data_IF_303239288152
#
_entry.id   IF_303239288152
#
_cell.length_a   1.000
_cell.length_b   1.000
_cell.length_c   1.000
_cell.angle_alpha   90.00
_cell.angle_beta   90.00
_cell.angle_gamma   90.00
#
_symmetry.space_group_name_H-M   'P 1'
#
loop_
_entity.id
_entity.type
_entity.pdbx_description
1 polymer ?
#
# COMPACT_ATOMS: atom_id res chain seq x y z
N UNK A 1 22.06 11.35 -17.96
CA UNK A 1 22.99 12.42 -18.07
C UNK A 1 22.22 13.52 -17.30
N UNK A 2 20.80 14.15 -17.73
CA UNK A 2 20.45 15.26 -16.90
C UNK A 2 19.87 15.12 -16.02
N UNK A 3 19.52 13.94 -15.45
CA UNK A 3 18.58 13.98 -13.77
C UNK A 3 19.98 14.41 -12.96
N UNK A 4 21.41 13.87 -13.18
CA UNK A 4 22.47 13.89 -12.30
C UNK A 4 23.09 15.09 -12.45
N UNK A 5 22.99 15.80 -13.15
CA UNK A 5 23.46 17.40 -13.44
C UNK A 5 22.22 17.77 -12.35
N UNK A 6 20.97 17.93 -12.87
CA UNK A 6 19.74 18.59 -12.02
C UNK A 6 20.00 17.76 -10.83
N UNK A 7 20.16 16.99 -9.93
CA UNK A 7 20.38 16.09 -8.98
C UNK A 7 21.37 17.26 -7.99
N UNK A 8 22.65 17.41 -9.07
CA UNK A 8 24.18 17.83 -8.10
C UNK A 8 23.74 19.22 -7.84
N UNK A 9 23.20 19.88 -9.36
CA UNK A 9 22.86 21.43 -9.05
C UNK A 9 21.98 21.78 -7.78
N UNK A 10 20.42 20.84 -7.36
CA UNK A 10 19.99 20.86 -6.52
C UNK A 10 21.03 21.12 -5.07
N UNK A 11 21.47 19.99 -5.08
CA UNK A 11 22.62 19.57 -3.71
C UNK A 11 23.62 21.19 -3.29
N UNK A 12 24.00 21.58 -4.24
CA UNK A 12 24.88 22.91 -4.32
C UNK A 12 24.27 24.44 -3.94
N UNK A 13 22.87 24.14 -4.95
CA UNK A 13 22.55 25.51 -4.48
C UNK A 13 21.45 25.54 -2.79
N UNK A 14 22.42 24.80 -2.12
CA UNK A 14 21.84 24.25 -0.85
C UNK A 14 20.27 24.91 -0.57
N UNK A 15 19.53 23.76 -1.32
CA UNK A 15 18.16 23.12 -0.89
C UNK A 15 17.34 24.81 -1.22
N UNK A 16 17.30 25.50 -2.12
CA UNK A 16 16.54 26.69 -2.91
C UNK A 16 15.66 25.38 -3.62
N UNK A 17 14.27 25.15 -3.26
CA UNK A 17 13.00 24.73 -3.51
C UNK A 17 12.90 25.00 -4.82
N UNK A 18 13.68 25.59 -6.00
CA UNK A 18 13.14 26.32 -7.40
C UNK A 18 12.99 25.03 -8.30
N UNK A 19 11.87 25.37 -9.54
CA UNK A 19 11.23 25.00 -10.37
C UNK A 19 12.61 25.24 -11.54
N UNK A 20 14.15 24.73 -11.47
CA UNK A 20 15.38 25.36 -12.29
C UNK A 20 15.09 24.61 -13.67
N UNK A 21 14.85 25.96 -14.49
CA UNK A 21 15.07 25.39 -16.06
C UNK A 21 16.24 24.59 -16.43
N UNK A 22 16.12 23.60 -17.61
CA UNK A 22 16.98 23.16 -18.45
C UNK A 22 17.94 24.18 -18.55
N UNK A 23 17.99 25.67 -18.51
CA UNK A 23 18.94 26.38 -18.85
C UNK A 23 19.96 27.12 -17.57
N UNK A 24 19.04 27.20 -16.75
CA UNK A 24 19.52 27.16 -15.21
C UNK A 24 20.69 26.64 -15.04
N UNK A 25 20.28 25.52 -15.05
CA UNK A 25 20.78 24.02 -14.72
C UNK A 25 22.64 24.03 -15.82
N UNK A 26 22.37 24.28 -16.95
CA UNK A 26 23.27 23.94 -18.11
C UNK A 26 24.18 25.64 -17.82
N UNK A 27 23.37 26.73 -17.73
CA UNK A 27 24.25 27.93 -17.61
C UNK A 27 25.08 28.30 -16.05
N UNK A 28 24.80 27.44 -15.34
CA UNK A 28 25.60 26.92 -13.77
C UNK A 28 26.83 26.20 -14.36
N UNK A 29 26.34 25.02 -14.64
CA UNK A 29 27.67 23.67 -14.86
C UNK A 29 28.56 24.47 -16.17
N UNK A 30 28.24 25.28 -17.04
CA UNK A 30 28.76 25.69 -18.25
C UNK A 30 30.17 27.06 -17.49
N UNK A 31 29.30 27.47 -16.49
CA UNK A 31 30.44 28.69 -15.90
C UNK A 31 31.09 27.86 -15.01
N UNK A 32 30.84 26.95 -14.24
CA UNK A 32 31.65 26.13 -13.26
C UNK A 32 32.88 25.18 -14.05
N UNK A 33 32.53 24.76 -15.30
CA UNK A 33 33.22 24.41 -16.53
C UNK A 33 34.48 24.76 -17.52
N UNK A 34 33.90 26.10 -17.33
CA UNK A 34 34.45 27.55 -18.26
C UNK A 34 35.59 27.86 -17.24
N UNK A 35 35.32 27.97 -15.53
CA UNK A 35 36.24 28.39 -14.96
C UNK A 35 37.50 27.83 -14.88
N UNK A 36 38.87 28.05 -15.32
CA UNK A 36 39.92 27.31 -15.09
C UNK A 36 40.67 27.14 -13.59
N UNK A 37 39.96 27.10 -12.44
CA UNK A 37 40.62 27.28 -11.69
C UNK A 37 40.95 25.34 -10.84
N UNK A 38 39.89 24.49 -11.48
CA UNK A 38 40.05 23.05 -11.65
C UNK A 38 40.11 22.48 -12.55
N UNK A 39 40.84 21.47 -12.75
CA UNK A 39 41.16 20.47 -13.96
C UNK A 39 40.03 20.00 -14.29
N UNK A 40 39.16 19.35 -15.74
CA UNK A 40 37.75 19.33 -16.37
C UNK A 40 38.31 17.66 -15.51
N UNK A 41 38.62 17.16 -15.36
CA UNK A 41 38.97 16.02 -14.76
C UNK A 41 38.87 15.84 -13.37
N UNK A 42 38.65 16.45 -12.48
CA UNK A 42 38.37 16.81 -10.89
C UNK A 42 36.76 17.18 -10.95
N UNK A 43 36.13 17.67 -12.11
CA UNK A 43 35.04 18.32 -11.97
C UNK A 43 33.94 16.76 -12.39
N UNK A 44 34.30 16.24 -13.42
CA UNK A 44 34.07 14.71 -13.81
C UNK A 44 34.34 13.93 -13.16
N UNK A 45 35.08 13.58 -11.87
CA UNK A 45 35.75 13.04 -10.63
C UNK A 45 34.21 13.34 -9.43
N UNK A 46 33.89 14.78 -9.21
CA UNK A 46 32.86 15.19 -8.47
C UNK A 46 31.40 14.47 -8.93
N UNK A 47 31.48 14.74 -10.64
CA UNK A 47 30.44 14.02 -11.23
C UNK A 47 30.15 12.31 -11.04
N UNK A 48 31.22 11.69 -11.00
CA UNK A 48 31.22 10.12 -11.33
C UNK A 48 31.23 9.95 -10.06
N UNK A 49 31.55 10.52 -8.75
CA UNK A 49 31.21 10.07 -7.31
C UNK A 49 29.70 10.06 -6.98
N UNK A 50 29.06 10.70 -7.61
CA UNK A 50 27.08 10.89 -7.32
C UNK A 50 26.55 9.67 -8.00
N UNK A 51 26.95 8.92 -9.35
CA UNK A 51 26.51 8.01 -9.93
C UNK A 51 27.08 6.74 -9.06
N UNK A 52 28.24 6.45 -8.67
CA UNK A 52 29.04 5.45 -7.87
C UNK A 52 27.98 5.31 -7.00
N UNK A 53 27.55 6.27 -6.21
CA UNK A 53 26.56 6.48 -4.86
C UNK A 53 25.44 5.79 -5.39
N UNK A 54 24.97 6.28 -6.11
CA UNK A 54 23.40 6.19 -6.99
C UNK A 54 23.40 4.27 -7.32
N UNK A 55 24.55 3.76 -8.09
CA UNK A 55 24.82 2.76 -8.84
C UNK A 55 24.78 1.34 -7.25
N UNK A 56 25.61 2.10 -6.36
CA UNK A 56 25.78 1.20 -4.85
C UNK A 56 24.61 0.96 -4.33
N UNK A 57 23.81 1.89 -4.27
CA UNK A 57 22.23 1.92 -3.27
C UNK A 57 21.59 1.29 -4.07
N UNK A 58 21.49 1.21 -5.70
CA UNK A 58 21.08 0.33 -6.52
C UNK A 58 21.44 -1.31 -6.44
N UNK A 59 22.89 -1.64 -6.03
CA UNK A 59 23.28 -2.66 -6.32
C UNK A 59 23.12 -3.65 -4.94
N UNK A 60 22.91 -2.80 -4.31
CA UNK A 60 22.58 -3.63 -2.58
C UNK A 60 20.86 -2.95 -2.52
N UNK A 61 20.48 -4.90 -2.28
CA UNK A 61 19.02 -4.91 -2.45
C UNK A 61 17.84 -3.83 -1.28
N UNK A 62 18.92 -4.15 0.08
CA UNK A 62 18.37 -3.30 1.07
C UNK A 62 18.60 -2.11 1.06
N UNK A 63 19.74 -1.39 0.12
CA UNK A 63 19.65 -0.01 0.37
C UNK A 63 18.45 0.39 -1.00
N UNK A 64 18.16 -0.24 -2.42
CA UNK A 64 17.32 -0.20 -3.04
C UNK A 64 16.53 -0.11 -2.66
N UNK A 65 15.82 -1.05 -1.39
CA UNK A 65 14.47 -1.26 -0.93
C UNK A 65 14.40 0.16 0.14
N UNK A 66 14.99 0.83 0.60
CA UNK A 66 15.15 1.42 2.09
C UNK A 66 14.99 2.91 1.52
N UNK A 67 15.77 2.98 0.52
CA UNK A 67 15.78 4.39 -0.31
C UNK A 67 14.43 4.75 -0.83
N UNK A 68 14.59 3.53 -1.81
CA UNK A 68 12.97 3.11 -2.77
C UNK A 68 11.96 3.69 -1.80
N UNK A 69 11.79 3.12 -0.71
CA UNK A 69 11.04 3.57 0.35
C UNK A 69 10.88 4.47 0.76
N UNK A 70 11.69 5.45 1.42
CA UNK A 70 11.82 6.55 1.82
C UNK A 70 11.35 7.69 0.71
N UNK A 71 11.73 7.64 -0.70
CA UNK A 71 11.59 8.27 -1.74
C UNK A 71 10.08 7.82 -1.94
N UNK A 72 9.85 7.15 -2.27
CA UNK A 72 8.25 6.24 -2.65
C UNK A 72 6.93 6.31 -1.79
N UNK A 73 7.48 6.91 -0.65
CA UNK A 73 6.61 6.86 0.61
C UNK A 73 6.29 8.56 0.74
N UNK A 74 7.01 9.40 -0.23
CA UNK A 74 7.11 10.83 0.38
C UNK A 74 7.64 11.06 1.82
N UNK A 75 8.73 10.63 2.44
CA UNK A 75 9.33 10.71 3.76
C UNK A 75 10.57 11.05 3.73
N UNK A 76 11.11 10.92 2.18
CA UNK A 76 12.37 11.76 2.26
C UNK A 76 12.57 11.82 0.80
N UNK A 77 13.34 13.15 0.46
CA UNK A 77 13.84 13.33 -1.00
C UNK A 77 15.27 12.87 -1.17
N UNK A 78 14.87 12.20 -2.05
CA UNK A 78 16.65 12.08 -2.97
C UNK A 78 17.99 12.63 -2.69
N UNK A 79 17.77 14.03 -2.54
CA UNK A 79 18.80 14.99 -2.46
C UNK A 79 19.13 14.75 -0.89
N UNK A 80 18.27 14.85 0.19
CA UNK A 80 18.22 14.66 1.85
C UNK A 80 19.01 13.47 1.75
N UNK A 81 18.61 12.25 1.03
CA UNK A 81 19.21 11.09 1.45
C UNK A 81 20.88 11.51 0.85
N UNK A 82 21.16 11.75 -0.42
CA UNK A 82 22.31 11.97 -0.55
C UNK A 82 23.48 12.88 0.46
N UNK A 83 22.73 13.94 1.04
CA UNK A 83 23.20 14.88 1.58
C UNK A 83 24.29 14.47 2.94
N UNK A 84 24.04 12.54 3.64
CA UNK A 84 24.11 11.96 4.50
C UNK A 84 25.13 10.87 4.03
N UNK A 85 25.27 10.85 2.61
CA UNK A 85 26.22 10.26 2.27
C UNK A 85 27.83 10.96 2.20
N UNK A 86 27.22 12.72 2.12
CA UNK A 86 28.80 13.42 2.11
C UNK A 86 29.13 14.07 3.70
N UNK A 87 28.15 13.90 4.42
CA UNK A 87 28.16 13.70 5.71
C UNK A 87 29.31 13.51 6.72
N UNK A 88 30.59 14.29 6.43
CA UNK A 88 31.60 13.88 7.26
C UNK A 88 31.58 13.43 8.46
N UNK A 89 30.33 13.29 9.34
CA UNK A 89 29.80 12.75 10.77
C UNK A 89 29.72 11.39 10.83
N UNK A 90 28.78 11.17 9.26
CA UNK A 90 28.96 9.50 9.21
C UNK A 90 29.93 9.17 8.32
N UNK A 91 30.48 8.62 9.23
CA UNK A 91 32.49 7.82 8.73
C UNK A 91 32.29 6.45 8.10
N UNK A 92 30.45 5.90 8.65
CA UNK A 92 30.88 4.59 7.90
C UNK A 92 29.39 4.09 7.17
N UNK A 93 29.87 3.04 6.24
CA UNK A 93 28.69 2.19 5.59
C UNK A 93 27.16 2.13 6.96
N UNK A 94 28.02 1.32 8.24
CA UNK A 94 26.84 1.01 8.74
C UNK A 94 25.91 2.50 9.72
N UNK A 95 26.51 3.19 9.58
CA UNK A 95 25.95 4.59 10.03
C UNK A 95 25.28 4.67 8.92
N UNK A 96 25.22 5.01 7.78
CA UNK A 96 24.43 5.48 6.89
C UNK A 96 23.01 4.50 7.22
N UNK A 97 23.33 3.32 7.09
CA UNK A 97 22.26 2.44 6.85
C UNK A 97 20.87 2.35 8.47
N UNK A 98 22.34 2.92 9.66
CA UNK A 98 21.51 3.05 10.83
C UNK A 98 20.54 4.75 10.47
N UNK A 99 21.05 5.68 9.93
CA UNK A 99 20.39 6.96 9.55
C UNK A 99 19.16 6.69 8.35
N UNK A 100 19.23 5.78 7.60
CA UNK A 100 18.06 5.50 7.19
C UNK A 100 17.09 4.49 7.77
N UNK A 101 17.55 3.68 8.42
CA UNK A 101 16.51 3.22 9.48
C UNK A 101 15.92 4.01 10.34
N UNK A 102 16.19 4.76 10.66
CA UNK A 102 15.86 6.06 11.54
C UNK A 102 14.48 6.39 10.66
N UNK A 103 15.00 7.13 9.50
CA UNK A 103 14.34 8.05 8.84
C UNK A 103 13.12 6.76 8.43
N UNK A 104 12.91 5.88 8.48
CA UNK A 104 11.76 4.71 7.98
C UNK A 104 11.16 4.37 9.46
N UNK A 105 11.59 4.37 10.80
CA UNK A 105 11.09 4.39 12.04
C UNK A 105 10.41 5.85 12.14
N UNK A 106 10.76 6.91 12.19
CA UNK A 106 10.30 8.06 12.13
C UNK A 106 9.05 8.32 11.35
N UNK A 107 9.16 7.79 9.91
CA UNK A 107 8.40 8.05 9.16
C UNK A 107 7.20 7.60 9.49
N UNK A 108 6.87 6.24 10.06
CA UNK A 108 5.46 5.59 10.34
C UNK A 108 5.49 5.54 11.91
N UNK A 109 5.83 6.19 12.69
CA UNK A 109 5.49 6.11 14.37
C UNK A 109 6.53 5.66 15.19
N UNK A 110 7.06 4.53 14.62
CA UNK A 110 7.91 3.12 15.43
C UNK A 110 9.16 3.62 16.06
N UNK A 111 8.89 4.38 17.12
CA UNK A 111 10.18 4.78 18.58
C UNK A 111 10.51 3.54 19.16
N UNK A 112 9.65 2.81 19.44
CA UNK A 112 9.21 1.78 19.60
C UNK A 112 8.42 0.47 19.73
N UNK A 113 8.19 -0.83 19.67
CA UNK A 113 7.45 -1.67 19.36
C UNK A 113 5.67 -1.65 20.42
N UNK A 114 6.03 -1.04 21.39
CA UNK A 114 4.61 -1.23 21.94
C UNK A 114 3.87 0.41 21.37
N UNK A 115 4.68 1.61 21.02
CA UNK A 115 4.41 2.80 20.37
C UNK A 115 3.63 2.66 19.04
N UNK A 116 4.37 1.67 18.24
CA UNK A 116 4.70 1.27 16.83
C UNK A 116 2.72 0.55 16.56
N UNK A 117 2.68 -0.35 17.36
CA UNK A 117 1.83 -1.85 17.84
C UNK A 117 0.51 -0.73 18.30
N UNK A 118 0.46 0.20 19.52
CA UNK A 118 -0.52 0.76 19.67
C UNK A 118 -1.08 2.08 18.75
N UNK A 119 -0.48 2.57 17.63
CA UNK A 119 -0.98 3.85 16.39
C UNK A 119 -1.38 2.93 15.54
N UNK A 120 -0.80 1.51 14.97
CA UNK A 120 -1.29 0.84 14.13
C UNK A 120 -2.55 0.27 14.03
N UNK A 121 -2.86 -0.21 15.41
CA UNK A 121 -3.55 -0.98 15.37
C UNK A 121 -4.96 -0.08 15.76
N UNK A 122 -4.97 1.29 15.65
CA UNK A 122 -5.90 2.52 15.62
C UNK A 122 -6.31 3.02 14.18
N UNK A 123 -5.38 2.56 13.17
CA UNK A 123 -5.47 3.74 12.29
C UNK A 123 -6.36 3.02 11.41
N UNK A 124 -7.57 4.06 11.37
CA UNK A 124 -8.63 3.62 10.05
C UNK A 124 -8.46 4.85 8.73
N UNK A 125 -9.59 4.28 7.21
CA UNK A 125 -9.57 4.82 6.23
C UNK A 125 -10.44 6.14 6.82
N UNK A 126 -9.93 7.39 6.34
CA UNK A 126 -10.91 8.29 6.13
C UNK A 126 -11.42 9.20 7.23
N UNK A 127 -11.15 8.50 8.28
CA UNK A 127 -11.20 9.84 10.02
C UNK A 127 -10.57 11.14 9.48
N UNK A 128 -11.71 12.04 9.57
CA UNK A 128 -11.57 13.25 9.02
C UNK A 128 -10.40 14.01 10.15
N UNK A 129 -10.50 13.68 11.16
CA UNK A 129 -9.60 14.24 11.73
C UNK A 129 -8.02 14.43 11.72
N UNK A 130 -6.93 13.25 10.68
CA UNK A 130 -6.03 12.76 10.91
C UNK A 130 -4.97 11.95 9.64
N UNK A 131 -4.17 12.51 9.19
CA UNK A 131 -3.69 11.91 8.16
C UNK A 131 -3.50 10.49 8.07
N UNK A 132 -4.40 9.78 8.95
CA UNK A 132 -4.62 8.52 8.32
C UNK A 132 -4.21 7.91 7.29
N UNK A 133 -4.85 8.13 6.15
CA UNK A 133 -4.43 7.48 4.67
C UNK A 133 -3.32 7.11 4.18
N UNK A 134 -2.38 8.45 4.57
CA UNK A 134 -1.35 8.47 4.14
C UNK A 134 -0.35 7.60 4.76
N UNK A 135 -0.68 7.83 5.93
CA UNK A 135 0.54 6.56 6.91
C UNK A 135 0.07 5.29 7.14
N UNK A 136 -1.29 4.70 6.48
CA UNK A 136 -2.04 3.67 6.68
C UNK A 136 -0.80 3.34 5.17
N UNK A 137 -0.61 3.96 4.28
CA UNK A 137 0.02 3.71 2.88
C UNK A 137 1.33 2.98 3.12
N UNK A 138 1.67 4.27 4.04
CA UNK A 138 3.45 4.44 4.36
C UNK A 138 3.91 2.72 5.06
N UNK A 139 2.71 2.27 6.08
CA UNK A 139 3.09 0.91 6.89
C UNK A 139 2.82 -0.05 5.67
N UNK A 140 1.58 0.13 4.98
CA UNK A 140 1.34 -1.19 4.21
C UNK A 140 2.36 -1.32 2.85
N UNK A 141 2.96 0.11 2.33
CA UNK A 141 3.82 0.38 1.42
C UNK A 141 5.49 -0.47 2.17
N UNK A 142 5.80 -0.21 3.33
CA UNK A 142 7.05 -1.08 3.83
C UNK A 142 6.43 -2.19 3.83
N UNK A 143 5.49 -2.98 4.45
CA UNK A 143 5.18 -4.09 4.34
C UNK A 143 5.04 -4.94 3.38
N UNK A 144 4.86 -4.40 1.81
CA UNK A 144 4.90 -4.90 0.77
C UNK A 144 6.58 -5.03 0.40
N UNK A 145 6.99 -4.56 1.32
CA UNK A 145 8.82 -4.06 0.21
C UNK A 145 9.33 -5.36 0.90
N UNK A 146 9.03 -5.59 2.18
CA UNK A 146 9.30 -6.44 3.45
C UNK A 146 8.79 -7.81 3.03
N UNK A 147 7.95 -7.95 2.45
CA UNK A 147 7.54 -9.39 1.39
C UNK A 147 8.14 -9.69 0.45
N UNK A 148 8.49 -8.37 -0.16
CA UNK A 148 9.29 -9.07 -1.47
C UNK A 148 10.70 -9.35 -1.60
N UNK A 149 11.51 -8.60 0.05
CA UNK A 149 12.62 -8.84 0.36
C UNK A 149 12.63 -10.80 0.57
N UNK A 150 11.27 -11.00 1.37
CA UNK A 150 11.20 -12.32 1.95
C UNK A 150 10.80 -13.54 0.55
N UNK A 151 10.67 -12.96 -0.21
CA UNK A 151 10.82 -13.64 -2.05
C UNK A 151 11.78 -13.21 -2.78
N UNK A 152 12.69 -13.17 -1.80
CA UNK A 152 14.09 -13.09 -2.76
C UNK A 152 14.33 -11.92 -4.03
N UNK A 153 13.22 -10.82 -3.74
CA UNK A 153 12.77 -9.95 -4.61
C UNK A 153 12.71 -8.74 -4.30
N UNK A 154 13.51 -7.90 -5.59
CA UNK A 154 13.51 -6.07 -5.26
C UNK A 154 12.25 -5.80 -5.61
N UNK A 155 11.82 -4.64 -4.11
CA UNK A 155 10.29 -4.22 -4.63
C UNK A 155 10.42 -3.35 -5.91
N UNK A 156 9.46 -3.66 -7.31
CA UNK A 156 9.65 -3.23 -8.36
C UNK A 156 9.06 -1.41 -8.51
N UNK A 157 9.76 -0.90 -7.57
CA UNK A 157 9.22 0.86 -7.56
C UNK A 157 8.88 1.59 -8.98
N UNK A 158 9.03 0.79 -9.92
CA UNK A 158 8.97 1.32 -11.81
C UNK A 158 7.53 1.03 -11.74
N UNK A 159 7.27 -0.25 -11.62
CA UNK A 159 5.69 -0.91 -11.48
C UNK A 159 5.21 -0.40 -10.34
N UNK A 160 5.09 -0.08 -8.95
CA UNK A 160 4.71 0.56 -8.06
C UNK A 160 4.64 2.33 -8.97
N UNK A 161 3.43 2.18 -9.24
CA UNK A 161 3.47 3.84 -9.74
C UNK A 161 3.15 5.13 -9.44
N UNK A 162 4.48 5.86 -9.88
CA UNK A 162 4.99 7.16 -9.63
C UNK A 162 3.82 7.92 -11.00
N UNK A 163 3.63 8.78 -10.33
CA UNK A 163 2.67 9.72 -11.31
C UNK A 163 4.32 10.65 -11.62
N UNK A 164 5.36 10.62 -13.01
CA UNK A 164 6.02 11.63 -12.75
C UNK A 164 5.52 12.83 -13.18
N UNK A 165 4.57 13.05 -13.88
CA UNK A 165 4.43 14.65 -14.21
C UNK A 165 3.51 14.84 -13.20
N UNK A 166 2.47 14.47 -12.09
CA UNK A 166 2.07 15.00 -10.76
C UNK A 166 3.01 14.75 -9.23
N UNK A 167 4.20 14.06 -10.02
CA UNK A 167 5.30 13.50 -8.53
C UNK A 167 4.85 12.94 -7.51
N UNK A 168 3.43 12.28 -7.77
CA UNK A 168 2.26 11.63 -6.43
C UNK A 168 2.05 9.97 -7.18
N UNK A 169 2.58 9.53 -5.66
CA UNK A 169 2.03 8.05 -5.85
C UNK A 169 0.58 8.11 -6.16
N UNK A 170 0.17 6.79 -7.21
CA UNK A 170 -1.40 6.86 -7.50
C UNK A 170 -1.48 5.83 -6.94
N UNK A 171 -1.43 5.02 -5.52
CA UNK A 171 -1.63 3.99 -5.05
C UNK A 171 -2.68 4.52 -4.12
N UNK A 172 -3.69 4.02 -4.19
CA UNK A 172 -4.82 3.91 -3.54
C UNK A 172 -5.15 2.74 -2.10
N UNK A 173 -5.93 2.73 -1.54
CA UNK A 173 -6.37 2.11 -0.14
C UNK A 173 -7.64 1.04 -0.80
N UNK A 174 -7.51 -0.14 -1.00
CA UNK A 174 -8.85 -0.62 -1.10
C UNK A 174 -9.05 -1.73 -0.14
N UNK A 175 -10.40 -1.58 0.20
CA UNK A 175 -11.01 -2.40 1.51
C UNK A 175 -10.97 -4.12 0.99
N UNK A 176 -10.65 -5.01 1.59
CA UNK A 176 -10.29 -6.44 1.26
C UNK A 176 -11.75 -6.51 1.11
N UNK A 177 -12.53 -6.26 2.13
CA UNK A 177 -13.73 -6.63 2.47
C UNK A 177 -14.73 -5.40 2.52
N UNK A 178 -15.67 -5.10 1.42
CA UNK A 178 -16.49 -4.00 1.30
C UNK A 178 -17.78 -3.85 2.44
N UNK A 179 -17.76 -2.52 2.96
CA UNK A 179 -19.19 -2.46 2.80
C UNK A 179 -20.32 -2.20 2.45
N UNK A 180 -21.92 -2.61 2.01
CA UNK A 180 -22.40 -2.25 1.36
C UNK A 180 -23.14 -0.26 1.29
N UNK A 181 -22.02 0.44 0.65
CA UNK A 181 -22.62 1.91 0.80
C UNK A 181 -23.86 2.34 0.71
N UNK A 182 -24.86 2.84 1.58
CA UNK A 182 -26.25 3.50 1.40
C UNK A 182 -26.19 4.83 0.12
N UNK A 183 -25.08 5.20 0.28
CA UNK A 183 -24.66 6.48 -1.06
C UNK A 183 -24.59 6.08 -2.33
N UNK A 184 -24.95 4.77 -2.85
CA UNK A 184 -25.08 4.37 -3.79
C UNK A 184 -26.21 5.31 -5.01
N UNK A 185 -25.99 5.36 -6.26
CA UNK A 185 -26.88 5.56 -6.48
C UNK A 185 -27.32 4.39 -7.52
N UNK A 186 -28.40 4.69 -8.24
CA UNK A 186 -29.32 3.30 -8.88
C UNK A 186 -28.70 2.44 -10.13
N UNK A 187 -27.38 3.13 -10.47
CA UNK A 187 -26.09 2.55 -11.36
C UNK A 187 -25.70 1.66 -10.06
N UNK A 188 -25.04 2.36 -9.72
CA UNK A 188 -23.89 1.80 -8.22
C UNK A 188 -24.83 0.54 -7.56
N UNK A 189 -26.32 0.43 -7.21
CA UNK A 189 -26.89 -0.47 -6.33
C UNK A 189 -27.01 -1.70 -7.26
N UNK A 190 -27.42 -1.24 -8.47
CA UNK A 190 -27.63 -2.48 -9.68
C UNK A 190 -26.34 -3.14 -9.77
N UNK A 191 -25.29 -2.60 -9.97
CA UNK A 191 -23.71 -3.20 -9.93
C UNK A 191 -23.49 -3.83 -8.89
N UNK A 192 -23.52 -3.04 -7.56
CA UNK A 192 -23.79 -3.87 -6.98
C UNK A 192 -23.94 -4.86 -6.15
N UNK A 193 -25.38 -5.22 -6.40
CA UNK A 193 -26.08 -6.67 -6.74
C UNK A 193 -25.57 -7.85 -7.60
N UNK A 194 -25.32 -7.25 -8.89
CA UNK A 194 -24.43 -8.35 -10.26
C UNK A 194 -23.51 -8.83 -9.92
N UNK A 195 -22.68 -8.04 -9.15
CA UNK A 195 -21.41 -8.17 -8.49
C UNK A 195 -22.02 -9.31 -7.33
N UNK A 196 -22.35 -9.08 -6.84
CA UNK A 196 -22.18 -9.83 -5.40
C UNK A 196 -23.39 -10.57 -5.57
N UNK A 197 -24.45 -11.00 -6.40
CA UNK A 197 -25.29 -11.86 -5.81
C UNK A 197 -25.48 -13.09 -5.58
N UNK A 198 -24.01 -13.66 -6.24
CA UNK A 198 -24.15 -15.07 -6.71
C UNK A 198 -22.92 -15.39 -5.11
N UNK A 199 -22.13 -15.01 -5.11
CA UNK A 199 -21.13 -15.13 -4.25
C UNK A 199 -22.28 -15.66 -2.85
N UNK A 200 -23.26 -14.35 -2.24
CA UNK A 200 -24.18 -13.50 -1.17
C UNK A 200 -25.07 -15.34 -1.33
N UNK A 201 -25.34 -15.99 -2.56
CA UNK A 201 -26.22 -17.34 -2.78
C UNK A 201 -25.82 -18.37 -2.19
N UNK A 202 -24.25 -18.60 -2.34
CA UNK A 202 -23.32 -19.30 -2.33
C UNK A 202 -23.10 -19.64 -0.69
N UNK A 203 -22.83 -18.64 -0.25
CA UNK A 203 -22.54 -18.13 1.28
C UNK A 203 -23.44 -18.52 2.45
N UNK A 204 -24.62 -17.77 1.61
CA UNK A 204 -26.04 -18.14 2.64
C UNK A 204 -26.35 -19.77 2.94
N UNK A 205 -26.04 -20.70 1.74
CA UNK A 205 -26.60 -21.67 1.55
C UNK A 205 -25.96 -22.89 2.37
N UNK A 206 -24.25 -21.81 2.52
CA UNK A 206 -23.46 -22.68 3.54
C UNK A 206 -23.16 -22.49 4.74
N UNK A 207 -24.10 -21.94 5.30
CA UNK A 207 -24.65 -21.20 6.77
C UNK A 207 -25.81 -22.00 6.90
N UNK A 208 -26.32 -22.57 6.31
CA UNK A 208 -28.04 -23.27 6.56
C UNK A 208 -27.87 -24.44 7.28
N UNK A 209 -26.79 -25.21 7.44
CA UNK A 209 -25.96 -26.32 7.99
C UNK A 209 -26.93 -26.03 9.61
N UNK A 210 -26.59 -25.02 10.14
CA UNK A 210 -27.50 -24.86 11.31
C UNK A 210 -28.86 -24.45 11.21
N UNK A 211 -29.68 -25.37 11.82
CA UNK A 211 -31.25 -25.24 11.80
C UNK A 211 -31.98 -24.36 12.67
N UNK A 212 -31.07 -23.60 13.44
CA UNK A 212 -31.99 -22.60 14.61
C UNK A 212 -32.07 -21.47 14.56
N UNK A 213 -31.72 -20.94 13.00
CA UNK A 213 -31.81 -19.40 12.77
C UNK A 213 -32.79 -19.79 11.34
N UNK A 214 -34.16 -19.19 11.99
CA UNK A 214 -35.17 -19.23 10.91
C UNK A 214 -35.07 -18.15 10.58
N UNK A 215 -34.42 -16.40 11.26
CA UNK A 215 -34.41 -15.34 9.85
C UNK A 215 -33.31 -15.37 8.87
N UNK A 216 -32.47 -16.31 8.82
CA UNK A 216 -31.46 -16.46 8.32
C UNK A 216 -31.87 -18.02 6.78
N UNK A 217 -32.97 -18.44 7.33
CA UNK A 217 -33.41 -19.30 6.31
C UNK A 217 -34.21 -18.50 5.19
N UNK A 218 -35.20 -17.83 6.10
CA UNK A 218 -36.27 -16.59 5.48
C UNK A 218 -35.15 -15.79 4.27
N UNK A 219 -34.42 -14.91 5.02
CA UNK A 219 -33.65 -13.99 3.72
C UNK A 219 -33.23 -14.70 2.93
N UNK A 220 -32.62 -16.20 3.12
CA UNK A 220 -32.11 -16.84 2.41
C UNK A 220 -32.88 -17.58 1.09
N UNK A 221 -34.01 -17.79 1.87
CA UNK A 221 -34.92 -18.38 0.71
C UNK A 221 -35.49 -16.97 -0.53
N UNK A 222 -35.88 -15.73 -0.06
CA UNK A 222 -35.87 -14.85 -1.06
C UNK A 222 -34.55 -14.70 -1.33
N UNK A 223 -33.41 -14.39 -0.95
CA UNK A 223 -32.47 -14.71 -2.34
C UNK A 223 -31.97 -14.84 -3.06
N UNK A 224 -32.51 -16.65 -3.13
CA UNK A 224 -32.42 -17.67 -4.23
C UNK A 224 -33.30 -17.16 -4.95
N UNK A 225 -34.44 -16.65 -4.55
CA UNK A 225 -35.71 -16.86 -5.82
C UNK A 225 -35.62 -15.07 -6.20
N UNK A 226 -34.08 -14.38 -6.32
CA UNK A 226 -34.11 -13.29 -6.77
C UNK A 226 -33.61 -13.73 -8.59
N UNK A 227 -34.64 -13.04 -9.69
CA UNK A 227 -34.40 -13.42 -10.52
C UNK A 227 -33.64 -11.93 -11.39
N UNK A 228 -32.28 -12.12 -12.01
CA UNK A 228 -31.34 -11.23 -11.87
C UNK A 228 -31.58 -9.98 -13.23
N UNK A 229 -32.54 -10.70 -14.43
CA UNK A 229 -33.04 -10.21 -15.37
C UNK A 229 -34.08 -8.78 -14.85
N UNK A 230 -35.04 -8.79 -13.32
CA UNK A 230 -36.02 -8.48 -13.00
C UNK A 230 -35.04 -7.68 -12.22
N UNK A 231 -34.09 -7.39 -11.64
CA UNK A 231 -33.56 -6.50 -10.79
C UNK A 231 -34.19 -4.90 -10.80
N UNK A 232 -34.40 -4.70 -11.60
CA UNK A 232 -34.39 -3.15 -12.30
C UNK A 232 -35.58 -2.69 -11.33
N UNK A 233 -37.04 -3.26 -11.24
CA UNK A 233 -38.19 -3.64 -10.86
C UNK A 233 -38.28 -2.98 -9.45
N UNK A 234 -37.52 -3.79 -8.69
CA UNK A 234 -37.23 -4.20 -7.34
C UNK A 234 -36.16 -3.43 -6.60
N UNK A 235 -35.45 -2.77 -7.35
CA UNK A 235 -33.89 -2.42 -7.22
C UNK A 235 -33.36 -2.23 -5.57
N UNK A 236 -34.25 -1.38 -4.68
CA UNK A 236 -34.09 -1.06 -3.81
C UNK A 236 -34.56 -2.03 -2.79
N UNK A 237 -35.29 -3.36 -2.84
CA UNK A 237 -35.92 -3.82 -2.12
C UNK A 237 -34.66 -5.32 -2.53
N UNK A 238 -34.15 -5.62 -3.81
CA UNK A 238 -33.36 -6.50 -3.54
C UNK A 238 -32.28 -5.79 -2.80
N UNK A 239 -31.89 -4.49 -2.98
CA UNK A 239 -30.37 -4.11 -2.55
C UNK A 239 -30.31 -4.07 -1.41
N UNK A 240 -31.63 -4.27 -0.58
CA UNK A 240 -31.62 -4.44 1.04
C UNK A 240 -31.35 -5.63 1.47
N UNK A 241 -32.29 -6.67 0.78
CA UNK A 241 -31.96 -7.75 0.97
C UNK A 241 -30.73 -8.72 0.88
N UNK A 242 -29.65 -7.91 -0.57
CA UNK A 242 -28.79 -8.65 -0.33
C UNK A 242 -28.09 -8.07 0.83
N UNK A 243 -28.01 -6.74 1.41
CA UNK A 243 -27.21 -6.16 2.28
C UNK A 243 -27.57 -6.58 3.28
N UNK A 244 -29.04 -7.36 3.88
CA UNK A 244 -29.40 -8.21 4.92
C UNK A 244 -28.47 -9.28 5.01
N UNK A 245 -28.57 -9.82 3.94
CA UNK A 245 -27.77 -11.10 3.34
C UNK A 245 -26.16 -11.21 4.18
N UNK A 246 -25.77 -10.02 3.41
CA UNK A 246 -24.21 -9.92 3.88
C UNK A 246 -24.21 -9.30 5.35
N UNK A 247 -24.61 -9.03 6.00
CA UNK A 247 -25.18 -8.81 7.68
C UNK A 247 -25.38 -9.49 8.50
N UNK A 248 -26.42 -10.32 8.04
CA UNK A 248 -26.15 -12.01 8.37
C UNK A 248 -25.19 -13.39 8.20
N UNK A 249 -24.51 -12.90 7.07
CA UNK A 249 -23.11 -13.78 6.84
C UNK A 249 -21.67 -13.38 7.66
N UNK A 250 -22.02 -11.60 7.83
CA UNK A 250 -20.50 -11.32 8.97
C UNK A 250 -20.54 -11.21 10.25
N UNK A 251 -22.20 -10.85 10.46
CA UNK A 251 -22.02 -11.13 11.91
C UNK A 251 -21.03 -10.00 13.29
N UNK A 252 -20.56 -9.37 11.92
CA UNK A 252 -19.88 -8.22 12.75
C UNK A 252 -18.98 -7.69 11.49
N UNK A 253 -19.27 -6.19 11.99
CA UNK A 253 -18.46 -4.74 11.26
C UNK A 253 -17.85 -4.28 11.70
N UNK A 254 -17.46 -4.59 13.24
CA UNK A 254 -16.36 -3.72 13.51
C UNK A 254 -15.04 -3.68 13.27
N UNK A 255 -14.61 -2.37 12.89
CA UNK A 255 -13.23 -2.26 12.32
C UNK A 255 -12.97 -1.97 10.64
N UNK A 256 -14.04 -1.99 9.81
CA UNK A 256 -14.38 -1.95 8.01
C UNK A 256 -13.29 -1.50 7.78
N UNK A 257 -13.17 0.17 8.39
CA UNK A 257 -12.53 1.29 7.94
C UNK A 257 -10.71 0.69 8.69
N UNK A 258 -10.89 -0.19 9.31
CA UNK A 258 -8.93 -0.41 10.09
C UNK A 258 -8.02 -0.84 8.96
N UNK A 259 -6.87 -0.73 9.38
CA UNK A 259 -5.83 -1.57 8.37
C UNK A 259 -5.63 -2.65 8.28
N UNK A 260 -6.58 -3.66 9.26
CA UNK A 260 -6.67 -4.86 9.12
C UNK A 260 -7.78 -5.09 7.80
N UNK A 261 -8.16 -4.27 7.59
CA UNK A 261 -9.38 -4.54 6.30
C UNK A 261 -8.74 -3.54 4.82
N UNK A 262 -7.38 -3.03 4.86
CA UNK A 262 -7.16 -2.07 3.82
C UNK A 262 -5.91 -3.06 3.54
N UNK A 263 -5.58 -3.01 1.71
CA UNK A 263 -4.44 -3.19 0.84
C UNK A 263 -4.29 -2.31 0.00
N UNK A 264 -2.43 -2.10 -0.20
CA UNK A 264 -2.64 -1.54 -1.54
C UNK A 264 -2.48 -1.68 -2.84
N UNK A 265 -3.74 -1.19 -3.46
CA UNK A 265 -3.75 -1.10 -5.01
C UNK A 265 -3.60 -0.01 -5.86
N UNK A 266 -3.01 0.21 -7.05
CA UNK A 266 -3.50 1.48 -7.98
C UNK A 266 -4.81 1.41 -8.44
N UNK A 267 -4.96 2.85 -8.18
CA UNK A 267 -6.54 3.53 -8.66
C UNK A 267 -7.02 3.06 -9.57
N UNK A 268 -6.52 2.62 -10.78
CA UNK A 268 -7.34 1.67 -11.72
C UNK A 268 -7.41 0.48 -10.89
N UNK A 269 -7.31 -0.48 -10.90
CA UNK A 269 -7.34 -1.38 -10.14
C UNK A 269 -8.48 -1.65 -9.31
N UNK A 270 -8.05 -0.36 -7.89
CA UNK A 270 -9.25 0.05 -6.92
C UNK A 270 -10.46 0.13 -7.99
N UNK A 271 -10.35 0.80 -8.79
CA UNK A 271 -12.07 1.18 -9.39
C UNK A 271 -12.65 -0.18 -9.90
N UNK A 272 -11.77 -0.69 -10.44
CA UNK A 272 -12.61 -2.26 -10.64
C UNK A 272 -12.90 -3.33 -9.94
N UNK A 273 -12.31 -3.00 -8.81
CA UNK A 273 -12.31 -3.39 -7.36
C UNK A 273 -14.11 -3.39 -7.03
N UNK A 274 -13.93 -1.83 -7.05
CA UNK A 274 -15.41 -1.05 -5.88
C UNK A 274 -15.98 -1.74 -5.28
N UNK A 275 -17.36 -1.69 -5.10
CA UNK A 275 -18.08 -1.93 -3.85
C UNK A 275 -18.41 -3.40 -3.57
N UNK A 276 -17.30 -4.64 -4.00
CA UNK A 276 -17.77 -5.78 -4.26
C UNK A 276 -17.22 -6.41 -2.77
N UNK A 277 -17.71 -7.43 -2.54
CA UNK A 277 -17.55 -7.82 -1.00
C UNK A 277 -16.29 -9.05 -1.66
N UNK A 278 -15.65 -9.38 -0.47
CA UNK A 278 -14.36 -9.86 -0.47
C UNK A 278 -14.21 -11.65 -1.51
N UNK A 279 -15.19 -12.63 -1.73
CA UNK A 279 -14.90 -13.47 -3.02
C UNK A 279 -15.12 -12.58 -4.22
N UNK A 280 -15.72 -11.98 -4.55
CA UNK A 280 -15.89 -11.18 -5.71
C UNK A 280 -14.67 -10.54 -6.04
N UNK A 281 -13.94 -9.75 -4.99
CA UNK A 281 -12.51 -9.11 -5.40
C UNK A 281 -11.20 -10.19 -5.30
N UNK A 282 -11.23 -11.11 -4.69
CA UNK A 282 -10.83 -12.03 -4.74
C UNK A 282 -10.95 -12.82 -5.93
N UNK A 283 -11.48 -13.14 -6.85
CA UNK A 283 -11.96 -13.75 -8.26
C UNK A 283 -11.57 -12.27 -9.52
N UNK A 284 -11.34 -10.78 -8.93
CA UNK A 284 -10.90 -10.07 -10.00
C UNK A 284 -9.54 -9.36 -9.50
N UNK A 285 -9.00 -9.96 -8.28
CA UNK A 285 -7.45 -10.11 -8.35
C UNK A 285 -6.82 -11.25 -8.97
N UNK A 286 -7.89 -12.70 -9.14
CA UNK A 286 -7.03 -13.64 -9.53
C UNK A 286 -6.96 -13.11 -11.26
N UNK A 287 -8.14 -12.71 -11.37
CA UNK A 287 -7.99 -11.91 -13.32
C UNK A 287 -6.83 -11.06 -13.35
N UNK A 288 -6.66 -10.21 -13.19
CA UNK A 288 -5.81 -9.22 -12.60
C UNK A 288 -4.05 -10.10 -13.05
N UNK A 289 -4.10 -11.10 -12.29
CA UNK A 289 -2.86 -11.76 -12.36
C UNK A 289 -3.16 -12.51 -13.42
N UNK A 290 -3.89 -13.11 -13.81
CA UNK A 290 -4.04 -14.04 -15.41
C UNK A 290 -3.31 -13.01 -16.60
N UNK A 291 -3.88 -12.15 -16.20
CA UNK A 291 -3.50 -10.85 -17.18
C UNK A 291 -2.15 -10.29 -17.27
N UNK A 292 -1.22 -10.76 -16.31
CA UNK A 292 0.16 -10.07 -15.72
C UNK A 292 0.37 -8.58 -15.34
N UNK A 293 -0.97 -8.52 -14.32
CA UNK A 293 -0.93 -7.11 -14.02
C UNK A 293 -0.25 -7.10 -13.11
N UNK A 294 0.28 -5.93 -12.60
CA UNK A 294 1.10 -6.14 -11.32
C UNK A 294 0.33 -5.56 -9.90
N UNK A 295 0.27 -6.60 -9.31
CA UNK A 295 -0.39 -6.70 -7.46
C UNK A 295 0.86 -6.75 -6.71
N UNK A 296 0.76 -5.54 -6.04
CA UNK A 296 2.27 -5.65 -4.91
C UNK A 296 1.96 -6.91 -3.97
N UNK A 297 2.88 -7.42 -3.24
CA UNK A 297 3.04 -8.75 -2.79
C UNK A 297 1.91 -9.62 -1.92
N UNK A 298 2.33 -7.96 -0.96
CA UNK A 298 1.38 -8.61 0.34
C UNK A 298 -0.13 -8.33 0.15
N UNK A 299 -0.44 -7.28 -0.31
CA UNK A 299 -2.43 -7.17 -1.57
C UNK A 299 -2.20 -8.90 -2.13
N UNK A 300 -1.22 -9.27 -3.08
CA UNK A 300 -1.74 -10.75 -3.22
C UNK A 300 -1.92 -11.87 -2.42
N UNK A 301 -1.20 -11.70 -1.21
CA UNK A 301 -0.48 -12.53 0.02
C UNK A 301 -2.09 -12.43 1.00
N UNK A 302 -2.95 -10.96 0.71
CA UNK A 302 -3.79 -10.78 2.11
C UNK A 302 -5.29 -11.49 1.51
N UNK A 303 -5.41 -11.20 0.20
CA UNK A 303 -6.54 -11.67 -0.87
C UNK A 303 -6.26 -12.87 -0.70
N UNK A 304 -5.35 -14.01 -0.77
CA UNK A 304 -5.27 -15.62 -0.65
C UNK A 304 -5.12 -15.85 0.51
N UNK A 305 -5.23 -14.91 1.63
CA UNK A 305 -5.29 -15.59 2.97
C UNK A 305 -3.83 -16.17 3.80
N UNK A 306 -2.95 -15.99 2.97
CA UNK A 306 -1.36 -16.46 3.64
C UNK A 306 -1.12 -16.11 4.66
N UNK A 307 -1.54 -14.96 5.43
CA UNK A 307 -1.39 -14.91 6.85
C UNK A 307 -2.09 -15.37 8.27
N UNK A 308 -3.31 -16.17 7.60
CA UNK A 308 -3.94 -16.58 8.03
C UNK A 308 -4.10 -18.02 8.33
N UNK A 309 -3.52 -18.84 9.43
CA UNK A 309 -3.30 -20.15 9.40
C UNK A 309 -4.30 -21.18 9.94
N UNK A 310 -4.58 -22.05 8.99
CA UNK A 310 -5.44 -23.45 8.98
C UNK A 310 -7.23 -22.43 8.37
N UNK A 311 -7.07 -21.16 7.74
CA UNK A 311 -8.17 -20.30 7.14
C UNK A 311 -9.40 -21.34 6.68
N UNK A 312 -10.44 -21.73 7.79
CA UNK A 312 -11.51 -22.44 7.43
C UNK A 312 -12.85 -22.10 7.19
N UNK A 313 -12.77 -20.58 6.54
CA UNK A 313 -13.87 -20.26 5.46
C UNK A 313 -13.07 -19.44 4.49
N UNK A 314 -12.81 -19.88 2.92
CA UNK A 314 -12.12 -19.22 2.34
C UNK A 314 -12.80 -18.04 1.86
N UNK A 315 -14.35 -17.92 1.80
CA UNK A 315 -14.79 -16.77 0.65
C UNK A 315 -15.10 -15.43 1.84
N UNK A 316 -15.30 -15.94 3.35
CA UNK A 316 -14.85 -14.93 4.37
C UNK A 316 -14.16 -14.52 4.73
N UNK A 317 -14.20 -12.67 4.59
CA UNK A 317 -12.72 -12.15 5.31
C UNK A 317 -13.19 -11.83 6.77
N UNK A 318 -13.16 -12.69 7.84
CA UNK A 318 -13.57 -12.43 8.95
C UNK A 318 -12.62 -11.65 10.18
N UNK A 319 -12.85 -11.72 11.41
CA UNK A 319 -12.37 -10.94 12.06
C UNK A 319 -10.98 -11.87 12.45
N UNK A 320 -10.80 -12.95 12.15
CA UNK A 320 -9.76 -14.38 12.64
C UNK A 320 -8.71 -13.42 11.32
N UNK A 321 -9.16 -13.17 10.08
CA UNK A 321 -8.31 -12.93 9.31
C UNK A 321 -7.86 -11.66 9.33
N UNK A 322 -8.88 -10.50 9.37
CA UNK A 322 -8.31 -9.06 10.72
C UNK A 322 -7.49 -9.26 11.09
N UNK A 323 -7.47 -9.94 12.32
CA UNK A 323 -6.37 -9.82 13.43
C UNK A 323 -5.26 -11.02 13.31
N UNK A 324 -4.95 -11.60 12.33
CA UNK A 324 -4.38 -12.87 11.37
C UNK A 324 -3.25 -11.42 10.96
N UNK A 325 -3.75 -11.20 9.99
CA UNK A 325 -3.44 -10.18 8.79
C UNK A 325 -2.59 -8.68 9.56
N UNK A 326 -3.18 -8.08 10.71
CA UNK A 326 -2.40 -6.76 11.37
C UNK A 326 -1.03 -7.41 12.28
N UNK A 327 -1.57 -8.55 12.73
CA UNK A 327 0.10 -9.38 13.67
C UNK A 327 0.98 -9.49 12.14
N UNK A 328 0.56 -10.42 11.51
CA UNK A 328 1.78 -10.16 10.65
C UNK A 328 2.45 -8.64 9.98
N UNK A 329 1.68 -7.88 9.78
CA UNK A 329 2.10 -6.56 9.69
C UNK A 329 2.75 -5.89 10.81
N UNK A 330 2.54 -5.99 11.95
CA UNK A 330 3.34 -5.85 13.03
C UNK A 330 4.57 -6.56 13.33
N UNK A 331 4.44 -7.51 13.64
CA UNK A 331 5.65 -8.55 13.39
C UNK A 331 6.87 -8.05 12.25
N UNK A 332 5.83 -8.62 10.87
CA UNK A 332 7.01 -8.14 9.83
C UNK A 332 8.04 -6.65 10.22
N UNK A 333 7.22 -5.61 10.18
CA UNK A 333 7.84 -4.24 10.10
C UNK A 333 8.98 -4.06 11.38
N UNK A 334 8.37 -4.93 12.75
CA UNK A 334 8.90 -5.03 13.84
C UNK A 334 10.50 -5.76 13.74
N UNK A 335 10.09 -6.44 13.16
CA UNK A 335 11.59 -7.64 13.30
C UNK A 335 12.58 -6.65 12.31
N UNK A 336 11.97 -6.11 11.17
CA UNK A 336 12.71 -5.75 9.87
C UNK A 336 13.47 -4.24 10.90
N UNK A 337 12.59 -3.68 11.36
CA UNK A 337 12.84 -2.23 12.15
C UNK A 337 13.52 -2.75 13.68
N UNK A 338 13.84 -4.02 13.94
CA UNK A 338 14.97 -4.27 15.35
C UNK A 338 13.90 -3.98 16.71
N UNK A 339 12.63 -3.56 16.67
CA UNK A 339 11.80 -3.24 17.83
C UNK A 339 11.83 -4.01 18.77
N UNK A 340 12.29 -4.13 20.01
CA UNK A 340 12.64 -5.17 20.94
C UNK A 340 10.86 -4.98 21.65
N UNK A 341 9.95 -6.54 21.37
CA UNK A 341 8.87 -6.81 22.52
C UNK A 341 9.72 -6.71 23.57
N UNK A 342 9.08 -6.48 24.73
CA UNK A 342 9.31 -6.17 25.87
C UNK A 342 8.41 -7.75 26.04
N UNK A 343 9.38 -8.37 26.74
CA UNK A 343 8.50 -10.08 27.34
C UNK A 343 8.51 -9.38 28.51
N UNK A 344 7.52 -9.57 28.73
CA UNK A 344 7.08 -9.21 30.14
C UNK A 344 6.96 -10.12 31.38
#
# INVERSE_FOLDING_TARGET
MDFLFKLIYDIKQRNKNTNNTEREVFEYFYKEFKNNQNSLTEKWKELSKYFYILKEWYEDDELYNNIGYLIASGSRELKTILSYAEDKKLNSKQEFYTQIKKDIKESINASTYQKFKNNITQLEYKNEKKNNNEQIKKILLLFNIIESSKENTRFPFDKYKFDKYKKKIIQSLEHIHARASEDLDNNGKEQFILNNIEYVKIMLNSKIHDESNNSLKEINKKIQNINTEKIKSNLEEVFSLIKEGIEEIYNDFEDINNISNLALIDKNHNSSLGNRIFPAKLEKIKELLKNNDYIPIATKNVFFKKYTQNAKDILMWSQIDRNSYLENIIDSIADYLELKKYKG
#
